data_IF_468933964174
#
_entry.id   IF_468933964174
#
_cell.length_a   1.000
_cell.length_b   1.000
_cell.length_c   1.000
_cell.angle_alpha   90.00
_cell.angle_beta   90.00
_cell.angle_gamma   90.00
#
_symmetry.space_group_name_H-M   'P 1'
#
loop_
_entity.id
_entity.type
_entity.pdbx_description
1 polymer ?
#
# COMPACT_ATOMS: atom_id res chain seq x y z
N UNK A 1 -29.42 -25.03 -1.70
CA UNK A 1 -27.90 -24.54 -2.64
C UNK A 1 -26.72 -24.99 -1.46
N UNK A 2 -26.48 -24.04 -0.53
CA UNK A 2 -24.86 -24.36 -0.07
C UNK A 2 -25.24 -24.84 1.35
N UNK A 3 -26.57 -24.82 1.94
CA UNK A 3 -26.66 -26.28 2.63
C UNK A 3 -26.56 -27.58 2.47
N UNK A 4 -26.68 -28.02 1.06
CA UNK A 4 -27.06 -28.79 0.42
C UNK A 4 -26.13 -29.47 -0.34
N UNK A 5 -25.22 -29.15 -0.43
CA UNK A 5 -24.08 -29.25 -0.82
C UNK A 5 -23.47 -29.02 -1.92
N UNK A 6 -24.45 -28.83 -2.97
CA UNK A 6 -24.44 -28.97 -4.32
C UNK A 6 -23.58 -27.84 -5.73
N UNK A 7 -22.41 -27.25 -4.64
CA UNK A 7 -21.84 -26.61 -4.94
C UNK A 7 -20.36 -26.93 -4.26
N UNK A 8 -19.47 -27.15 -4.87
CA UNK A 8 -18.13 -27.87 -4.63
C UNK A 8 -17.23 -27.06 -5.47
N UNK A 9 -15.82 -26.73 -4.47
CA UNK A 9 -14.83 -25.93 -5.61
C UNK A 9 -14.37 -26.62 -6.27
N UNK A 10 -13.74 -26.55 -7.37
CA UNK A 10 -13.17 -26.80 -8.71
C UNK A 10 -11.73 -27.77 -8.56
N UNK A 11 -11.28 -27.86 -7.02
CA UNK A 11 -10.55 -28.56 -6.17
C UNK A 11 -11.33 -30.06 -5.98
N UNK A 12 -12.36 -30.05 -5.99
CA UNK A 12 -13.20 -31.34 -5.67
C UNK A 12 -13.35 -31.11 -3.91
N UNK A 13 -12.47 -30.30 -3.54
CA UNK A 13 -12.88 -30.46 -1.45
C UNK A 13 -14.32 -29.77 -1.18
N UNK A 14 -15.01 -30.40 -1.28
CA UNK A 14 -16.31 -29.80 -0.47
C UNK A 14 -16.41 -29.53 1.37
N UNK A 15 -15.64 -29.28 1.63
CA UNK A 15 -15.08 -28.68 2.86
C UNK A 15 -14.49 -27.57 2.58
N UNK A 16 -14.37 -27.07 1.29
CA UNK A 16 -13.76 -25.55 0.79
C UNK A 16 -15.18 -24.64 0.94
N UNK A 17 -15.15 -23.47 1.83
CA UNK A 17 -15.84 -22.53 1.89
C UNK A 17 -16.12 -21.63 0.42
N UNK A 18 -16.85 -21.47 0.30
CA UNK A 18 -18.02 -20.12 -0.99
C UNK A 18 -17.49 -19.20 -0.91
N UNK A 19 -16.40 -18.76 -1.36
CA UNK A 19 -15.70 -17.22 -1.43
C UNK A 19 -16.19 -16.95 -2.74
N UNK A 20 -17.06 -15.78 -2.41
CA UNK A 20 -16.82 -14.77 -3.94
C UNK A 20 -15.66 -14.12 -4.41
N UNK A 21 -15.65 -13.71 -5.72
CA UNK A 21 -14.53 -13.47 -6.62
C UNK A 21 -14.69 -14.26 -7.90
N UNK A 22 -13.31 -14.15 -8.24
CA UNK A 22 -12.65 -15.30 -9.21
C UNK A 22 -11.82 -16.59 -8.66
N UNK A 23 -12.97 -17.13 -8.23
CA UNK A 23 -12.85 -18.69 -7.82
C UNK A 23 -13.90 -19.78 -8.35
N UNK A 24 -13.44 -20.87 -8.95
CA UNK A 24 -14.21 -21.81 -10.10
C UNK A 24 -14.59 -22.41 -9.13
N UNK A 25 -16.27 -23.14 -9.25
CA UNK A 25 -16.66 -24.05 -8.54
C UNK A 25 -17.42 -24.90 -9.97
N UNK A 26 -18.01 -25.78 -9.08
CA UNK A 26 -18.90 -26.97 -10.33
C UNK A 26 -19.67 -27.32 -9.68
N UNK A 27 -21.37 -27.34 -10.36
CA UNK A 27 -22.32 -28.03 -9.55
C UNK A 27 -22.15 -29.51 -9.02
N UNK A 28 -22.54 -30.26 -8.42
CA UNK A 28 -22.05 -31.32 -8.10
C UNK A 28 -23.31 -32.25 -8.43
N UNK A 29 -23.13 -32.99 -9.56
CA UNK A 29 -24.29 -33.30 -10.17
C UNK A 29 -25.10 -34.71 -9.37
N UNK A 30 -26.75 -34.18 -9.30
CA UNK A 30 -27.31 -35.75 -8.75
C UNK A 30 -27.18 -36.84 -9.71
N UNK A 31 -26.49 -36.71 -10.92
CA UNK A 31 -26.70 -38.30 -11.40
C UNK A 31 -25.19 -38.26 -12.15
N UNK A 32 -24.38 -39.33 -11.51
CA UNK A 32 -22.94 -39.32 -12.05
C UNK A 32 -22.81 -38.99 -13.72
N UNK A 33 -22.33 -37.81 -13.93
CA UNK A 33 -21.99 -37.81 -15.53
C UNK A 33 -20.45 -37.61 -14.97
N UNK A 34 -19.60 -38.21 -16.02
CA UNK A 34 -18.35 -38.67 -15.87
C UNK A 34 -17.53 -38.13 -16.54
N UNK A 35 -17.88 -36.71 -17.04
CA UNK A 35 -16.86 -36.09 -17.78
C UNK A 35 -16.07 -35.25 -16.87
N UNK A 36 -15.83 -35.27 -15.59
CA UNK A 36 -15.54 -33.79 -14.82
C UNK A 36 -14.92 -34.76 -13.60
N UNK A 37 -13.61 -35.33 -13.02
CA UNK A 37 -12.97 -35.57 -11.94
C UNK A 37 -12.17 -34.82 -11.58
N UNK A 38 -12.85 -34.11 -10.59
CA UNK A 38 -11.70 -33.04 -9.84
C UNK A 38 -10.64 -33.97 -9.27
N UNK A 39 -9.12 -33.12 -9.49
CA UNK A 39 -8.33 -34.01 -9.02
C UNK A 39 -7.92 -33.85 -7.20
N UNK A 40 -9.00 -33.71 -6.53
CA UNK A 40 -8.66 -33.96 -5.10
C UNK A 40 -7.84 -33.14 -4.41
N UNK A 41 -6.70 -32.68 -5.20
CA UNK A 41 -5.91 -32.08 -4.46
C UNK A 41 -5.80 -30.12 -4.39
N UNK A 42 -6.07 -29.55 -3.47
CA UNK A 42 -6.29 -28.25 -3.27
C UNK A 42 -4.98 -27.16 -3.75
N UNK A 43 -4.26 -27.88 -2.88
CA UNK A 43 -2.64 -27.54 -3.33
C UNK A 43 -2.58 -27.74 -5.00
N UNK A 44 -2.56 -28.42 -5.29
CA UNK A 44 -2.11 -28.45 -6.81
C UNK A 44 -3.32 -27.40 -7.51
N UNK A 45 -3.88 -27.55 -7.30
CA UNK A 45 -4.88 -26.51 -7.78
C UNK A 45 -4.75 -25.23 -8.02
N UNK A 46 -4.11 -24.74 -6.78
CA UNK A 46 -3.93 -23.66 -6.25
C UNK A 46 -2.26 -22.72 -6.70
N UNK A 47 -1.98 -23.96 -6.86
CA UNK A 47 -0.74 -23.92 -7.62
C UNK A 47 -0.71 -23.31 -9.40
N UNK A 48 -1.89 -23.86 -9.71
CA UNK A 48 -1.92 -24.10 -11.23
C UNK A 48 -2.68 -22.47 -11.68
N UNK A 49 -3.99 -22.14 -10.63
CA UNK A 49 -5.04 -21.23 -10.97
C UNK A 49 -4.64 -20.15 -10.05
N UNK A 50 -5.07 -18.95 -10.89
CA UNK A 50 -4.87 -17.87 -10.01
C UNK A 50 -6.47 -17.44 -8.93
N UNK A 51 -6.74 -17.42 -8.36
CA UNK A 51 -8.07 -17.28 -7.47
C UNK A 51 -7.93 -16.78 -6.55
N UNK A 52 -9.03 -15.15 -6.41
CA UNK A 52 -8.69 -13.75 -5.98
C UNK A 52 -9.96 -13.71 -5.28
N UNK A 53 -10.36 -13.28 -4.50
CA UNK A 53 -11.93 -13.10 -3.12
C UNK A 53 -11.73 -11.94 -4.00
N UNK A 54 -13.02 -11.35 -4.31
CA UNK A 54 -13.98 -10.02 -3.62
C UNK A 54 -14.77 -9.56 -2.92
N UNK A 55 -14.30 -8.48 -2.17
CA UNK A 55 -15.36 -8.11 -0.87
C UNK A 55 -16.26 -7.41 -1.61
N UNK A 56 -17.19 -7.48 -1.32
CA UNK A 56 -18.46 -6.54 -1.68
C UNK A 56 -18.28 -5.03 -1.43
N UNK A 57 -17.88 -3.92 -2.16
CA UNK A 57 -17.64 -2.57 -2.16
C UNK A 57 -18.19 -1.85 -0.26
N UNK A 58 -17.18 -1.66 0.57
CA UNK A 58 -17.68 -0.64 1.47
C UNK A 58 -18.43 0.48 0.72
N UNK A 59 -19.50 0.75 1.57
CA UNK A 59 -20.40 2.35 1.46
C UNK A 59 -19.30 3.22 1.85
N UNK A 60 -18.89 4.07 0.69
CA UNK A 60 -18.53 5.49 1.17
C UNK A 60 -18.37 5.84 2.55
N UNK A 61 -17.93 6.15 3.47
CA UNK A 61 -18.17 6.64 4.96
C UNK A 61 -18.91 8.25 4.35
N UNK A 62 -20.14 8.20 5.22
CA UNK A 62 -20.82 9.74 4.89
C UNK A 62 -20.01 10.94 5.47
N UNK A 63 -19.19 10.69 6.93
CA UNK A 63 -18.66 11.95 7.48
C UNK A 63 -17.04 11.10 6.79
N UNK A 64 -16.28 11.89 7.45
CA UNK A 64 -14.52 11.92 6.96
C UNK A 64 -14.22 11.00 8.19
N UNK A 65 -13.40 9.77 8.17
CA UNK A 65 -13.20 8.97 8.55
C UNK A 65 -12.43 9.50 10.36
N UNK A 66 -11.40 10.56 10.19
CA UNK A 66 -11.14 11.65 10.74
C UNK A 66 -11.71 12.32 11.65
N UNK A 67 -13.64 12.49 11.32
CA UNK A 67 -14.18 13.14 12.51
C UNK A 67 -15.60 11.96 12.69
N UNK A 68 -14.99 10.86 12.81
CA UNK A 68 -15.58 10.31 13.51
C UNK A 68 -15.76 9.62 14.68
N UNK A 69 -16.69 9.47 15.62
CA UNK A 69 -16.88 9.11 17.38
C UNK A 69 -15.74 8.22 17.37
N UNK A 70 -15.81 6.88 16.66
CA UNK A 70 -15.32 5.67 16.23
C UNK A 70 -14.01 5.38 15.50
N UNK A 71 -12.75 5.91 15.50
CA UNK A 71 -11.62 6.02 14.69
C UNK A 71 -11.94 4.08 13.93
N UNK A 72 -11.48 4.03 12.65
CA UNK A 72 -11.02 2.67 12.52
C UNK A 72 -9.46 2.19 13.12
N UNK A 73 -9.52 0.84 13.86
CA UNK A 73 -8.76 0.49 14.89
C UNK A 73 -7.25 0.78 14.09
N UNK A 74 -6.62 1.67 14.95
CA UNK A 74 -4.99 2.11 14.88
C UNK A 74 -4.34 1.24 13.36
N UNK A 75 -3.86 1.13 12.90
CA UNK A 75 -2.82 0.35 11.57
C UNK A 75 -1.87 0.33 12.43
N UNK A 76 -1.82 -0.69 13.19
CA UNK A 76 -1.44 -1.52 14.34
C UNK A 76 -2.24 -2.31 15.54
N UNK A 77 -3.12 -2.13 15.71
CA UNK A 77 -4.90 -2.77 16.50
C UNK A 77 -5.45 -3.50 15.81
N UNK A 78 -5.80 -3.36 14.90
CA UNK A 78 -6.33 -4.11 13.70
C UNK A 78 -5.39 -4.33 12.67
N UNK A 79 -4.51 -5.91 12.49
CA UNK A 79 -5.18 -6.46 11.18
C UNK A 79 -5.49 -5.93 10.19
N UNK A 80 -4.67 -4.41 9.40
CA UNK A 80 -4.41 -4.46 8.52
C UNK A 80 -3.30 -5.33 8.14
N UNK A 81 -3.92 -6.94 8.21
CA UNK A 81 -3.31 -8.28 7.74
C UNK A 81 -2.52 -7.36 6.27
N UNK A 82 -0.81 -7.51 6.61
CA UNK A 82 0.15 -7.25 5.15
C UNK A 82 -0.78 -7.93 4.30
N UNK A 83 -1.17 -7.39 3.02
CA UNK A 83 -1.83 -8.38 1.76
C UNK A 83 -1.87 -9.68 2.03
N UNK A 84 -2.61 -10.67 2.36
CA UNK A 84 -1.86 -11.65 1.89
C UNK A 84 -1.85 -11.98 0.41
N UNK A 85 -0.32 -13.11 0.81
CA UNK A 85 -0.14 -13.17 -0.62
C UNK A 85 -0.12 -14.41 -1.48
N UNK A 86 -0.83 -14.66 -2.64
CA UNK A 86 -0.85 -16.05 -3.07
C UNK A 86 0.37 -16.30 -3.88
N UNK A 87 0.83 -17.67 -4.12
CA UNK A 87 1.80 -17.85 -5.19
C UNK A 87 1.20 -18.66 -6.33
N UNK A 88 1.59 -18.33 -7.53
CA UNK A 88 1.04 -19.28 -8.56
C UNK A 88 1.98 -19.94 -9.24
N UNK A 89 1.93 -20.84 -10.31
CA UNK A 89 2.49 -20.91 -11.34
C UNK A 89 2.04 -20.07 -12.60
N UNK A 90 3.69 -19.75 -13.29
CA UNK A 90 3.09 -18.74 -14.14
C UNK A 90 3.87 -19.35 -15.52
N UNK A 91 2.82 -19.70 -16.69
CA UNK A 91 3.23 -20.02 -17.90
C UNK A 91 3.91 -18.63 -18.69
N UNK A 92 4.86 -18.91 -18.61
CA UNK A 92 5.42 -17.09 -19.72
C UNK A 92 5.13 -17.30 -21.75
N UNK A 93 5.73 -18.58 -21.98
CA UNK A 93 5.60 -18.47 -23.47
C UNK A 93 4.23 -18.78 -23.36
N UNK A 94 3.04 -18.45 -23.66
CA UNK A 94 1.76 -18.67 -23.66
C UNK A 94 1.35 -18.94 -25.40
N UNK A 95 2.15 -18.65 -26.54
CA UNK A 95 1.90 -18.51 -27.49
C UNK A 95 3.46 -19.25 -28.40
N UNK A 96 4.28 -20.23 -27.62
CA UNK A 96 5.15 -21.17 -28.34
C UNK A 96 6.19 -20.49 -28.82
N UNK A 97 6.39 -19.16 -28.84
CA UNK A 97 7.67 -18.93 -29.37
C UNK A 97 9.33 -18.91 -29.00
N UNK A 98 9.28 -19.66 -28.11
CA UNK A 98 10.60 -19.95 -27.44
C UNK A 98 10.40 -21.73 -27.86
N UNK A 99 11.80 -22.01 -28.24
CA UNK A 99 12.07 -23.06 -28.32
C UNK A 99 12.22 -24.00 -26.88
N UNK A 100 12.43 -23.24 -25.70
CA UNK A 100 12.55 -23.92 -24.60
C UNK A 100 11.31 -23.55 -24.01
N UNK A 101 10.95 -24.68 -22.67
CA UNK A 101 10.06 -24.14 -21.51
C UNK A 101 10.64 -22.70 -20.72
N UNK A 102 9.54 -21.91 -20.91
CA UNK A 102 9.65 -20.62 -20.06
C UNK A 102 8.71 -20.71 -19.03
N UNK A 103 9.06 -20.14 -17.62
CA UNK A 103 8.38 -20.35 -17.16
C UNK A 103 8.72 -19.32 -15.82
N UNK A 104 8.10 -19.35 -14.98
CA UNK A 104 7.93 -18.52 -13.72
C UNK A 104 6.98 -18.34 -12.55
N UNK A 105 6.86 -17.88 -11.79
CA UNK A 105 6.04 -17.60 -10.75
C UNK A 105 5.03 -15.80 -10.84
N UNK A 106 3.76 -16.20 -10.38
CA UNK A 106 2.83 -15.36 -10.49
C UNK A 106 2.98 -14.76 -8.80
N UNK A 107 3.12 -14.05 -7.91
CA UNK A 107 2.79 -13.67 -6.54
C UNK A 107 1.64 -12.47 -6.22
N UNK A 108 0.67 -12.22 -5.89
CA UNK A 108 -0.23 -11.62 -5.91
C UNK A 108 -1.21 -11.54 -4.70
N UNK A 109 -1.95 -10.32 -4.62
CA UNK A 109 -2.79 -10.11 -3.15
C UNK A 109 -4.15 -10.98 -3.30
N UNK A 110 -4.74 -12.13 -2.31
CA UNK A 110 -5.44 -12.89 -2.57
C UNK A 110 -6.57 -12.18 -2.46
N UNK A 111 -6.88 -10.90 -2.12
CA UNK A 111 -8.39 -10.09 -2.33
C UNK A 111 -8.04 -8.95 -2.78
N UNK A 112 -8.90 -8.60 -3.84
CA UNK A 112 -9.07 -7.37 -4.38
C UNK A 112 -10.33 -6.47 -3.91
N UNK A 113 -9.26 -5.05 -4.02
CA UNK A 113 -9.81 -3.94 -2.93
C UNK A 113 -10.12 -2.68 -4.14
N UNK A 114 -11.52 -2.64 -4.72
CA UNK A 114 -11.48 -1.70 -5.61
C UNK A 114 -11.27 -0.32 -5.45
N UNK A 115 -10.90 -0.21 -4.03
CA UNK A 115 -10.80 1.88 -3.44
C UNK A 115 -8.81 1.41 -3.48
N UNK A 116 -8.17 0.53 -3.54
CA UNK A 116 -6.62 0.37 -3.66
C UNK A 116 -6.07 -0.28 -4.54
N UNK A 117 -4.96 -0.14 -4.91
CA UNK A 117 -4.43 -0.60 -5.76
C UNK A 117 -3.38 -1.87 -5.63
N UNK A 118 -3.91 -2.64 -6.30
CA UNK A 118 -3.73 -4.36 -6.44
C UNK A 118 -2.46 -4.68 -7.23
N UNK A 119 -1.74 -5.30 -6.28
CA UNK A 119 -0.18 -5.83 -6.54
C UNK A 119 -0.32 -6.75 -7.05
N UNK A 120 0.17 -7.29 -8.27
CA UNK A 120 0.60 -8.56 -8.88
C UNK A 120 2.31 -8.63 -9.22
N UNK A 121 3.40 -9.45 -8.87
CA UNK A 121 4.82 -9.86 -9.10
C UNK A 121 5.28 -10.74 -9.52
N UNK A 122 5.56 -10.59 -10.61
CA UNK A 122 6.05 -11.88 -11.63
C UNK A 122 7.61 -12.43 -11.37
N UNK A 123 7.90 -13.04 -10.89
CA UNK A 123 9.18 -14.03 -10.92
C UNK A 123 9.70 -14.71 -11.35
N UNK A 124 10.91 -14.34 -12.23
CA UNK A 124 11.19 -15.48 -13.38
C UNK A 124 12.80 -15.69 -13.57
N UNK A 125 13.49 -16.80 -13.86
CA UNK A 125 14.48 -17.12 -13.49
C UNK A 125 15.20 -17.62 -15.03
N UNK A 126 13.57 -18.64 -15.70
CA UNK A 126 13.95 -19.61 -16.39
C UNK A 126 12.94 -19.45 -17.69
N UNK A 127 12.99 -17.71 -17.80
CA UNK A 127 12.17 -17.07 -19.36
C UNK A 127 13.02 -16.28 -19.66
N UNK A 128 13.00 -15.59 -20.84
CA UNK A 128 13.29 -14.75 -21.82
C UNK A 128 12.87 -13.13 -21.27
N UNK A 129 13.42 -11.71 -21.35
CA UNK A 129 12.74 -10.99 -20.72
C UNK A 129 12.34 -10.20 -22.12
N UNK A 130 12.00 -10.77 -23.21
CA UNK A 130 11.66 -10.50 -24.38
C UNK A 130 10.20 -10.62 -24.36
N UNK A 131 10.15 -12.04 -24.07
CA UNK A 131 9.27 -13.03 -23.61
C UNK A 131 8.08 -12.44 -22.62
N UNK A 132 8.97 -12.61 -21.36
CA UNK A 132 8.12 -11.56 -20.25
C UNK A 132 7.39 -10.15 -20.71
N UNK A 133 7.78 -9.19 -21.26
CA UNK A 133 8.42 -8.21 -21.89
C UNK A 133 6.46 -8.33 -22.50
N UNK A 134 6.52 -9.04 -23.70
CA UNK A 134 5.35 -9.16 -24.22
C UNK A 134 4.55 -9.97 -23.44
N UNK A 135 4.25 -10.89 -22.52
CA UNK A 135 3.09 -11.63 -21.47
C UNK A 135 2.46 -9.86 -20.88
N UNK A 136 3.85 -9.19 -20.45
CA UNK A 136 2.76 -8.09 -19.32
C UNK A 136 2.68 -7.04 -20.13
N UNK A 137 3.30 -6.66 -21.33
CA UNK A 137 2.68 -5.50 -22.15
C UNK A 137 0.97 -6.40 -22.59
N UNK A 138 0.93 -7.63 -23.00
CA UNK A 138 -0.17 -8.16 -23.33
C UNK A 138 -1.80 -7.87 -22.19
N UNK A 139 -1.10 -7.99 -20.77
CA UNK A 139 -1.62 -7.91 -19.75
C UNK A 139 -2.33 -6.69 -19.48
N UNK A 140 -1.22 -5.70 -20.00
CA UNK A 140 -1.52 -4.28 -19.77
C UNK A 140 -2.59 -3.54 -20.54
N UNK A 141 -2.79 -4.62 -21.71
CA UNK A 141 -3.67 -4.10 -22.98
C UNK A 141 -5.45 -4.84 -22.51
N UNK A 142 -4.95 -6.03 -22.35
CA UNK A 142 -6.42 -6.83 -21.50
C UNK A 142 -6.99 -5.97 -20.30
N UNK A 143 -6.12 -4.94 -19.65
CA UNK A 143 -6.94 -4.62 -18.35
C UNK A 143 -7.36 -3.31 -18.87
N UNK A 144 -6.50 -2.84 -19.74
CA UNK A 144 -7.05 -1.46 -20.50
C UNK A 144 -8.35 -1.64 -21.16
N UNK A 145 -8.57 -2.94 -21.87
CA UNK A 145 -10.25 -3.28 -22.34
C UNK A 145 -11.14 -3.56 -21.77
N UNK A 146 -10.63 -3.54 -20.24
CA UNK A 146 -11.62 -3.54 -18.87
C UNK A 146 -11.66 -2.43 -17.72
N UNK A 147 -11.24 -1.63 -18.83
CA UNK A 147 -11.48 -0.12 -17.82
C UNK A 147 -9.93 -0.34 -16.59
N UNK A 148 -9.36 -1.14 -16.52
CA UNK A 148 -8.25 -0.92 -15.44
C UNK A 148 -6.94 -0.39 -16.06
N UNK A 149 -6.26 0.18 -15.67
CA UNK A 149 -4.50 1.24 -15.52
C UNK A 149 -3.81 -0.63 -15.19
N UNK A 150 -3.15 -0.99 -15.78
CA UNK A 150 -1.95 -1.37 -15.18
C UNK A 150 -0.63 -1.00 -15.18
N UNK A 151 0.48 -0.43 -14.24
CA UNK A 151 1.50 0.16 -14.74
C UNK A 151 2.44 -0.77 -13.81
N UNK A 152 4.17 -0.69 -14.15
CA UNK A 152 5.24 -1.59 -13.28
C UNK A 152 5.31 0.06 -12.66
N UNK A 153 5.67 -0.62 -11.00
CA UNK A 153 6.32 -0.14 -9.74
C UNK A 153 7.27 -0.27 -9.52
N UNK A 154 8.71 0.21 -9.09
CA UNK A 154 9.42 0.20 -8.26
C UNK A 154 9.48 -0.67 -6.92
N UNK A 155 10.11 -1.25 -6.46
CA UNK A 155 9.62 -2.46 -5.38
C UNK A 155 10.49 -1.66 -4.25
N UNK A 156 10.82 -0.45 -4.48
CA UNK A 156 11.63 0.81 -3.52
C UNK A 156 10.97 2.39 -4.46
N UNK A 157 9.60 2.26 -3.63
CA UNK A 157 8.96 3.89 -4.28
C UNK A 157 9.73 5.17 -3.59
N UNK A 158 10.02 4.96 -2.58
CA UNK A 158 10.64 6.60 -1.88
C UNK A 158 12.35 6.10 -1.44
N UNK A 159 12.90 4.90 -1.69
CA UNK A 159 14.51 4.96 -1.38
C UNK A 159 14.37 5.49 -0.27
N UNK A 160 14.49 4.86 1.18
CA UNK A 160 14.45 5.31 2.39
C UNK A 160 15.52 4.41 2.35
N UNK A 161 16.20 5.57 3.54
CA UNK A 161 18.21 5.51 3.89
C UNK A 161 17.56 4.26 4.71
N UNK A 162 17.28 3.60 5.16
CA UNK A 162 16.95 1.97 5.84
C UNK A 162 16.73 1.00 5.61
N UNK A 163 16.78 0.93 3.94
CA UNK A 163 16.13 -0.10 3.17
C UNK A 163 17.61 -0.50 2.41
N UNK A 164 17.52 -2.17 3.01
CA UNK A 164 18.91 -2.22 2.26
C UNK A 164 19.62 -2.48 1.29
N UNK A 165 18.65 -1.95 0.16
CA UNK A 165 18.85 -1.50 -1.57
C UNK A 165 18.11 -0.74 -1.70
N UNK A 166 18.65 0.70 -1.27
CA UNK A 166 18.02 1.53 -1.23
C UNK A 166 18.79 2.66 -2.50
N UNK A 167 18.62 3.24 -3.58
CA UNK A 167 18.65 4.02 -4.56
C UNK A 167 19.66 5.37 -3.71
N UNK A 168 20.79 5.71 -3.55
CA UNK A 168 21.42 6.70 -2.98
C UNK A 168 21.07 8.20 -3.57
N UNK A 169 21.24 7.86 -5.03
CA UNK A 169 20.61 9.01 -6.52
C UNK A 169 19.03 9.50 -6.02
N UNK A 170 17.62 8.36 -5.73
CA UNK A 170 16.51 8.71 -4.94
C UNK A 170 16.62 9.43 -3.65
N UNK A 171 16.00 10.44 -3.75
CA UNK A 171 15.20 10.88 -2.58
C UNK A 171 14.06 11.53 -2.63
N UNK A 172 12.92 10.84 -1.82
CA UNK A 172 11.63 12.03 -1.92
C UNK A 172 11.89 13.17 -1.29
N UNK A 173 10.55 14.21 -2.04
CA UNK A 173 10.39 15.87 -1.67
C UNK A 173 9.64 15.60 -0.14
N UNK A 174 10.02 16.16 0.48
CA UNK A 174 9.04 16.68 1.60
C UNK A 174 8.41 17.47 1.32
N UNK A 175 6.81 17.39 1.47
CA UNK A 175 5.78 18.50 1.40
C UNK A 175 5.39 18.79 2.77
N UNK A 176 5.49 19.92 3.37
CA UNK A 176 5.13 20.32 4.95
C UNK A 176 3.53 20.38 4.74
N UNK A 177 2.80 20.31 5.40
CA UNK A 177 1.10 20.80 5.61
C UNK A 177 0.95 21.41 7.34
N UNK A 178 0.57 22.77 6.36
CA UNK A 178 0.55 24.08 6.88
C UNK A 178 -0.73 23.54 7.76
N UNK A 179 -0.73 23.13 9.69
CA UNK A 179 -1.86 22.48 10.54
C UNK A 179 -2.37 23.88 10.79
N UNK A 180 -1.00 24.95 11.30
CA UNK A 180 -1.25 26.39 12.08
C UNK A 180 -2.44 27.11 11.56
N UNK A 181 -2.89 26.98 10.24
CA UNK A 181 -3.96 27.73 9.93
C UNK A 181 -5.25 26.96 10.23
N UNK A 182 -5.44 25.78 10.64
CA UNK A 182 -6.67 25.32 10.87
C UNK A 182 -7.27 25.18 12.54
N UNK A 183 -5.75 25.69 13.42
CA UNK A 183 -6.42 25.63 14.80
C UNK A 183 -6.49 26.85 15.05
N UNK A 184 -6.57 27.86 14.50
CA UNK A 184 -7.53 29.56 14.83
C UNK A 184 -7.37 29.89 16.40
N UNK A 185 -8.00 29.20 17.47
CA UNK A 185 -7.90 30.02 18.65
C UNK A 185 -7.11 28.08 19.85
N UNK A 186 -7.04 26.81 18.59
CA UNK A 186 -7.32 25.77 19.56
C UNK A 186 -5.84 25.23 19.97
N UNK A 187 -5.36 24.90 21.10
CA UNK A 187 -4.38 24.67 21.09
C UNK A 187 -3.55 23.54 20.74
N UNK A 188 -4.48 22.65 20.26
CA UNK A 188 -4.13 21.35 19.42
C UNK A 188 -5.35 21.15 18.22
N UNK A 189 -4.81 20.77 17.31
CA UNK A 189 -5.80 20.41 15.74
C UNK A 189 -6.99 19.80 15.49
N UNK A 190 -6.61 18.94 17.43
CA UNK A 190 -7.81 17.72 17.80
C UNK A 190 -8.61 17.97 18.41
N UNK A 191 -8.03 18.81 19.50
CA UNK A 191 -8.85 19.57 20.85
C UNK A 191 -10.05 18.83 21.75
N UNK A 192 -10.97 18.43 20.61
CA UNK A 192 -12.28 18.53 20.72
C UNK A 192 -12.31 16.60 20.69
N UNK A 193 -11.28 16.01 21.00
CA UNK A 193 -11.28 14.26 20.74
C UNK A 193 -10.18 13.86 21.66
N UNK A 194 -10.30 13.10 21.99
CA UNK A 194 -9.93 12.79 23.19
C UNK A 194 -8.04 12.37 22.67
N UNK A 195 -6.90 12.71 24.01
CA UNK A 195 -5.84 12.96 22.98
C UNK A 195 -5.14 12.40 22.89
N UNK A 196 -5.32 10.52 23.14
CA UNK A 196 -4.63 9.17 22.74
C UNK A 196 -5.39 9.21 21.20
N UNK A 197 -6.54 9.72 20.93
CA UNK A 197 -6.60 9.83 19.22
C UNK A 197 -6.37 10.38 18.40
N UNK A 198 -5.68 11.61 18.61
CA UNK A 198 -5.16 12.73 18.00
C UNK A 198 -3.96 12.55 16.94
N UNK A 199 -2.76 11.26 17.06
CA UNK A 199 -2.07 10.95 16.44
C UNK A 199 -2.68 10.26 15.09
N UNK A 200 -3.74 9.47 15.38
CA UNK A 200 -4.17 8.76 14.20
C UNK A 200 -5.31 9.67 13.48
N UNK A 201 -5.89 10.57 14.23
CA UNK A 201 -6.58 11.09 13.53
C UNK A 201 -6.13 12.17 12.19
N UNK A 202 -4.62 13.00 12.96
CA UNK A 202 -3.66 13.41 12.45
C UNK A 202 -3.38 13.18 10.33
N UNK A 203 -2.90 11.51 10.72
CA UNK A 203 -2.94 10.27 9.35
C UNK A 203 -4.26 10.56 8.85
N UNK A 204 -5.46 10.36 9.16
CA UNK A 204 -6.51 9.76 8.60
C UNK A 204 -6.88 11.10 8.30
N UNK A 205 -6.60 12.46 8.51
CA UNK A 205 -6.76 13.88 8.09
C UNK A 205 -5.98 13.79 6.52
N UNK A 206 -4.61 13.56 7.25
CA UNK A 206 -3.93 13.38 5.60
C UNK A 206 -4.09 11.89 4.35
N UNK A 207 -4.91 11.34 4.99
CA UNK A 207 -5.72 10.61 4.08
C UNK A 207 -6.62 11.08 3.25
N UNK A 208 -7.20 11.18 3.89
CA UNK A 208 -8.42 12.74 2.85
C UNK A 208 -8.05 13.96 2.09
N UNK A 209 -7.13 14.38 2.57
CA UNK A 209 -6.42 15.20 1.71
C UNK A 209 -5.62 14.60 0.71
N UNK A 210 -4.97 13.51 0.52
CA UNK A 210 -4.32 12.26 -0.47
C UNK A 210 -5.51 12.00 -1.28
N UNK A 211 -6.94 11.68 -0.71
CA UNK A 211 -7.60 10.93 -1.20
C UNK A 211 -8.26 11.94 -2.22
N UNK A 212 -8.82 13.36 -1.79
CA UNK A 212 -9.05 14.71 -2.59
C UNK A 212 -7.84 15.04 -4.04
N UNK A 213 -6.99 14.37 -3.85
CA UNK A 213 -6.00 14.79 -4.94
C UNK A 213 -6.09 13.26 -5.89
N UNK A 214 -6.74 12.67 -5.33
CA UNK A 214 -6.21 11.48 -6.59
C UNK A 214 -5.40 10.20 -5.80
N UNK A 215 -5.33 10.21 -4.91
CA UNK A 215 -3.66 9.14 -4.40
C UNK A 215 -4.84 8.28 -3.50
N UNK A 216 -4.37 6.73 -4.13
CA UNK A 216 -5.47 5.57 -3.59
C UNK A 216 -4.02 4.79 -2.71
N UNK A 217 -4.65 4.18 -1.66
CA UNK A 217 -3.71 3.05 -0.79
C UNK A 217 -3.18 1.91 -1.87
N UNK A 218 -2.03 1.89 -1.47
CA UNK A 218 -0.96 1.26 -2.38
C UNK A 218 0.09 0.51 -1.21
N UNK A 219 -0.67 -0.81 -0.91
CA UNK A 219 0.00 -1.73 -0.08
C UNK A 219 0.47 -2.45 -0.40
N UNK A 220 2.24 -2.41 -0.55
CA UNK A 220 3.09 -2.97 -0.70
C UNK A 220 3.79 -4.09 0.36
N UNK A 221 4.20 -5.46 -0.22
CA UNK A 221 4.38 -6.56 0.97
C UNK A 221 5.55 -5.38 2.06
N UNK A 222 5.13 -5.80 3.77
CA UNK A 222 6.24 -5.12 4.12
C UNK A 222 7.72 -5.50 4.41
N UNK A 223 8.67 -5.39 3.95
CA UNK A 223 9.77 -5.70 4.18
C UNK A 223 10.85 -5.05 5.47
N UNK A 224 10.30 -3.87 6.03
CA UNK A 224 10.51 -3.41 7.17
C UNK A 224 9.54 -3.29 8.30
N UNK A 225 9.41 -3.28 9.10
CA UNK A 225 9.11 -3.34 10.53
C UNK A 225 8.00 -1.73 10.65
N UNK A 226 8.40 -0.61 9.97
CA UNK A 226 8.11 0.64 9.97
C UNK A 226 7.00 0.67 9.38
N UNK A 227 5.78 0.94 9.81
CA UNK A 227 4.24 0.75 8.93
C UNK A 227 4.20 2.25 8.64
N UNK A 228 4.76 2.60 7.42
CA UNK A 228 4.27 3.76 6.53
C UNK A 228 3.49 3.75 6.12
N UNK A 229 2.18 4.60 5.57
CA UNK A 229 1.25 4.33 4.71
C UNK A 229 1.32 4.90 3.50
N UNK A 230 1.61 4.55 2.56
CA UNK A 230 1.88 4.64 1.33
C UNK A 230 0.55 4.61 0.32
N UNK A 231 0.33 5.15 -0.80
CA UNK A 231 -0.21 5.74 -1.78
C UNK A 231 0.12 6.31 -3.10
N UNK A 232 -0.54 6.00 -4.22
CA UNK A 232 -0.04 5.82 -5.55
C UNK A 232 -1.18 6.44 -6.24
N UNK A 233 -1.24 8.13 -7.09
CA UNK A 233 -1.54 8.91 -7.73
C UNK A 233 -2.27 8.23 -8.85
N UNK A 234 -3.65 8.13 -8.83
CA UNK A 234 -4.74 7.47 -10.40
C UNK A 234 -3.49 7.43 -11.65
N UNK A 235 -3.03 8.31 -11.62
CA UNK A 235 -2.06 7.99 -13.28
C UNK A 235 -1.12 7.49 -12.97
N UNK A 236 -0.91 7.13 -11.98
CA UNK A 236 0.54 6.04 -11.67
C UNK A 236 1.85 6.34 -11.54
N UNK A 237 1.79 7.41 -11.98
CA UNK A 237 3.34 8.17 -12.08
C UNK A 237 4.03 8.95 -10.14
N UNK A 238 3.01 8.94 -9.22
CA UNK A 238 3.41 9.78 -9.01
C UNK A 238 3.22 8.01 -7.28
N UNK A 239 3.57 8.56 -6.29
CA UNK A 239 3.72 8.03 -4.84
C UNK A 239 4.13 9.38 -3.77
N UNK A 240 3.14 8.90 -2.88
CA UNK A 240 2.75 9.41 -1.57
C UNK A 240 2.84 8.78 -0.80
N UNK A 241 3.38 9.15 0.37
CA UNK A 241 3.76 8.33 1.74
C UNK A 241 3.64 9.48 3.17
N UNK A 242 2.81 8.78 3.98
CA UNK A 242 2.20 9.71 5.32
C UNK A 242 3.83 9.31 6.33
N UNK A 243 4.61 9.90 6.69
CA UNK A 243 5.22 9.16 7.72
C UNK A 243 4.45 8.53 8.68
N UNK A 244 4.55 7.49 9.73
CA UNK A 244 4.18 7.32 10.93
C UNK A 244 4.48 7.51 11.72
N UNK A 245 3.76 8.80 12.50
CA UNK A 245 4.19 8.42 13.92
C UNK A 245 5.03 7.94 15.12
N UNK A 246 5.69 7.30 15.69
CA UNK A 246 5.94 6.61 16.22
C UNK A 246 4.75 6.31 17.36
N UNK A 247 3.88 4.92 17.34
CA UNK A 247 3.21 5.09 18.44
C UNK A 247 3.86 4.49 19.88
N UNK A 248 3.66 5.07 20.95
CA UNK A 248 4.55 4.94 21.95
C UNK A 248 3.74 3.70 22.86
N UNK A 249 4.36 2.44 22.25
CA UNK A 249 4.23 1.28 23.20
C UNK A 249 4.48 1.74 24.03
N UNK A 250 4.65 1.62 25.63
CA UNK A 250 4.29 1.52 26.89
C UNK A 250 5.06 0.02 26.66
N UNK A 251 6.45 -0.05 25.83
CA UNK A 251 6.68 -1.38 26.63
C UNK A 251 6.87 -1.49 28.09
N UNK A 252 5.83 -2.40 28.79
CA UNK A 252 5.64 -2.97 29.99
C UNK A 252 7.07 -3.13 30.47
N UNK A 253 7.57 -2.32 30.87
CA UNK A 253 9.22 -2.98 31.65
C UNK A 253 8.15 -3.73 32.79
N UNK A 254 8.37 -4.88 32.56
CA UNK A 254 8.51 -5.75 33.42
C UNK A 254 9.58 -5.65 34.43
N UNK A 255 9.51 -5.14 35.66
CA UNK A 255 10.28 -4.71 36.51
C UNK A 255 10.60 -6.11 36.94
N UNK A 256 11.84 -6.78 36.78
CA UNK A 256 13.23 -7.65 37.14
C UNK A 256 13.74 -7.07 38.51
N UNK A 257 13.52 -7.28 39.95
CA UNK A 257 14.15 -6.44 40.74
C UNK A 257 15.51 -7.60 40.53
N UNK A 258 16.27 -7.07 40.45
CA UNK A 258 18.15 -7.58 40.69
C UNK A 258 18.65 -6.57 41.15
N UNK A 259 19.08 -6.83 42.46
CA UNK A 259 20.36 -6.56 43.41
C UNK A 259 21.42 -7.09 42.91
N UNK A 260 22.41 -6.22 42.87
CA UNK A 260 23.92 -6.43 42.72
C UNK A 260 25.22 -6.21 41.45
N UNK A 261 25.87 -5.93 42.04
CA UNK A 261 27.51 -5.44 41.70
C UNK A 261 28.46 -5.14 40.29
N UNK A 262 28.59 -4.03 40.74
CA UNK A 262 29.58 -3.76 39.67
C UNK A 262 30.98 -4.56 39.65
N UNK A 263 31.08 -5.41 38.22
CA UNK A 263 32.75 -5.88 38.09
C UNK A 263 33.12 -5.51 36.96
N UNK A 264 33.71 -5.25 36.19
CA UNK A 264 34.81 -4.66 34.96
C UNK A 264 34.89 -6.23 34.41
N UNK A 265 34.70 -6.80 32.94
CA UNK A 265 35.66 -6.85 32.16
C UNK A 265 34.74 -7.19 30.92
N UNK A 266 35.16 -6.38 29.69
CA UNK A 266 35.51 -7.12 28.04
C UNK A 266 34.56 -7.81 27.47
N UNK A 267 33.78 -6.68 26.88
CA UNK A 267 33.54 -6.49 25.35
C UNK A 267 33.09 -5.44 25.18
N UNK A 268 33.59 -4.64 24.17
CA UNK A 268 33.80 -3.22 23.97
C UNK A 268 32.02 -3.51 23.00
N UNK A 269 31.24 -2.20 23.26
CA UNK A 269 29.95 -1.75 22.46
C UNK A 269 30.61 -1.75 20.96
N UNK A 270 30.61 -2.73 19.88
CA UNK A 270 31.12 -1.85 18.44
C UNK A 270 30.13 -0.21 18.77
N UNK A 271 31.03 0.28 19.25
CA UNK A 271 30.58 1.70 18.87
C UNK A 271 30.13 1.75 17.28
N UNK A 272 29.41 2.23 16.93
CA UNK A 272 28.64 2.64 15.44
C UNK A 272 29.34 4.02 15.17
N UNK A 273 30.62 3.40 14.70
CA UNK A 273 31.29 4.62 13.93
C UNK A 273 30.65 5.23 13.61
N UNK A 274 31.00 6.83 13.89
CA UNK A 274 30.43 8.19 12.80
C UNK A 274 30.84 7.98 11.21
N UNK A 275 30.32 7.27 10.63
CA UNK A 275 30.22 6.99 9.85
C UNK A 275 29.17 8.37 9.07
N UNK A 276 30.01 9.56 9.28
CA UNK A 276 29.17 10.87 8.62
C UNK A 276 28.02 10.23 7.99
N UNK A 277 26.58 10.45 8.76
CA UNK A 277 25.43 10.37 7.92
C UNK A 277 25.38 11.08 6.44
N UNK A 278 25.49 10.33 5.54
CA UNK A 278 25.37 10.25 4.29
C UNK A 278 24.34 11.84 3.87
N UNK A 279 24.68 12.44 2.99
CA UNK A 279 23.39 13.58 2.88
C UNK A 279 21.99 13.38 2.56
N UNK A 280 21.91 12.10 2.17
CA UNK A 280 20.80 10.99 1.78
C UNK A 280 20.14 10.69 3.24
N UNK A 281 20.55 10.45 3.98
CA UNK A 281 20.17 10.03 4.88
C UNK A 281 20.42 11.20 6.06
N UNK A 282 20.90 11.79 6.39
CA UNK A 282 20.29 13.30 6.79
C UNK A 282 19.06 13.96 6.33
N UNK A 283 18.83 13.56 4.78
CA UNK A 283 17.75 14.64 4.83
C UNK A 283 16.58 13.70 4.93
N UNK A 284 16.43 12.57 4.69
CA UNK A 284 15.32 11.72 5.50
C UNK A 284 15.12 11.44 6.49
N UNK A 285 16.05 11.46 7.32
CA UNK A 285 16.29 11.42 8.77
C UNK A 285 15.26 12.33 9.82
N UNK A 286 15.72 13.63 9.02
CA UNK A 286 14.99 15.06 9.64
C UNK A 286 13.33 15.03 9.17
N UNK A 287 12.97 13.85 8.31
CA UNK A 287 11.72 13.69 7.87
C UNK A 287 10.84 12.67 8.26
N UNK A 288 11.45 11.53 8.64
CA UNK A 288 11.45 10.52 8.74
C UNK A 288 11.94 9.62 9.89
N UNK A 289 12.64 10.35 10.10
CA UNK A 289 13.61 9.54 11.26
C UNK A 289 12.44 9.41 12.78
N UNK A 290 13.30 8.50 13.61
CA UNK A 290 12.67 7.73 14.99
C UNK A 290 13.16 8.18 16.25
N UNK A 291 14.27 8.95 16.11
CA UNK A 291 15.11 9.39 17.68
C UNK A 291 16.36 10.05 17.54
N UNK A 292 16.70 10.96 17.96
CA UNK A 292 18.04 11.65 18.53
C UNK A 292 18.18 12.89 17.30
N UNK A 293 17.41 13.33 16.98
CA UNK A 293 17.57 15.05 17.11
C UNK A 293 16.23 15.74 17.29
N UNK A 294 16.41 17.00 18.35
CA UNK A 294 14.94 17.20 18.86
C UNK A 294 14.13 18.17 18.00
N UNK A 295 12.75 18.15 18.44
CA UNK A 295 11.73 19.46 18.64
C UNK A 295 11.87 19.84 16.75
N UNK A 296 11.23 19.17 16.25
CA UNK A 296 10.19 19.34 15.11
C UNK A 296 9.57 17.70 14.20
N UNK A 297 8.96 16.93 14.77
CA UNK A 297 8.22 16.01 13.49
C UNK A 297 7.06 17.28 12.73
N UNK A 298 7.99 17.41 11.82
CA UNK A 298 7.11 18.25 10.63
C UNK A 298 6.31 17.23 10.06
N UNK A 299 5.04 17.62 10.27
CA UNK A 299 3.61 17.07 9.39
C UNK A 299 3.35 17.30 8.42
N UNK A 300 3.44 16.38 7.46
CA UNK A 300 3.28 16.53 6.31
C UNK A 300 3.64 15.22 4.94
N UNK A 301 4.13 15.64 4.01
CA UNK A 301 4.13 13.94 2.79
C UNK A 301 5.21 13.92 2.53
N UNK A 302 5.92 12.55 2.49
CA UNK A 302 7.04 12.75 1.32
C UNK A 302 6.40 12.03 -0.40
N UNK A 303 7.24 12.98 -1.03
CA UNK A 303 6.37 12.76 -2.32
C UNK A 303 7.49 11.82 -3.34
N UNK A 304 7.31 11.13 -4.21
CA UNK A 304 8.00 9.91 -5.29
C UNK A 304 7.73 10.17 -6.23
N UNK A 305 8.61 10.52 -7.39
CA UNK A 305 8.15 9.66 -8.66
C UNK A 305 8.13 8.41 -9.31
N UNK A 306 7.11 8.23 -10.29
CA UNK A 306 7.27 6.78 -10.50
C UNK A 306 8.08 6.57 -11.56
N UNK A 307 9.52 6.32 -11.77
CA UNK A 307 10.31 6.01 -12.72
C UNK A 307 10.23 5.08 -13.65
N UNK A 308 9.53 4.28 -13.34
CA UNK A 308 9.23 2.84 -13.85
C UNK A 308 8.39 3.40 -15.25
N UNK A 309 7.61 4.21 -15.16
CA UNK A 309 6.71 4.31 -16.40
C UNK A 309 7.26 4.91 -17.19
N UNK A 310 7.97 4.35 -18.54
CA UNK A 310 8.65 4.71 -19.39
C UNK A 310 7.93 5.34 -20.79
N UNK A 311 7.70 5.74 -21.70
CA UNK A 311 7.31 6.10 -22.88
C UNK A 311 6.50 5.28 -23.27
N UNK A 312 6.84 3.86 -23.81
CA UNK A 312 6.54 2.51 -23.75
C UNK A 312 4.88 2.52 -23.32
N UNK A 313 4.75 2.55 -21.98
CA UNK A 313 3.24 2.72 -21.57
C UNK A 313 2.16 4.09 -21.65
N UNK A 314 2.89 4.93 -22.72
CA UNK A 314 2.40 5.85 -22.75
C UNK A 314 1.54 5.72 -23.78
N UNK A 315 1.86 4.91 -24.73
CA UNK A 315 1.81 4.66 -26.13
C UNK A 315 0.18 4.20 -26.49
N UNK A 316 -0.72 3.35 -25.98
CA UNK A 316 -1.75 3.53 -25.87
C UNK A 316 -3.02 4.46 -25.58
N UNK A 317 -4.21 4.52 -26.10
CA UNK A 317 -5.32 5.49 -26.14
C UNK A 317 -5.77 5.90 -24.53
N UNK A 318 -5.01 5.45 -23.54
CA UNK A 318 -5.61 5.70 -21.95
C UNK A 318 -5.12 7.05 -21.63
N UNK A 319 -5.82 7.96 -21.49
CA UNK A 319 -5.23 9.36 -20.97
C UNK A 319 -4.57 9.21 -19.48
N UNK A 320 -4.67 8.00 -18.61
CA UNK A 320 -4.22 8.17 -17.74
C UNK A 320 -2.55 7.92 -17.38
N UNK A 321 -1.89 8.11 -17.94
CA UNK A 321 -0.27 7.99 -17.99
C UNK A 321 -0.20 9.49 -18.56
N UNK A 322 -0.15 10.28 -17.28
CA UNK A 322 0.03 11.70 -17.29
C UNK A 322 1.73 11.94 -18.41
N UNK A 323 1.42 13.06 -18.66
CA UNK A 323 2.65 13.70 -19.13
C UNK A 323 3.37 14.20 -17.83
N UNK A 324 4.81 14.70 -17.88
CA UNK A 324 5.63 15.09 -16.84
C UNK A 324 5.14 16.98 -16.45
N UNK A 325 4.47 17.57 -17.66
CA UNK A 325 4.20 18.83 -17.22
C UNK A 325 3.08 18.61 -16.40
N UNK A 326 2.00 17.58 -16.33
CA UNK A 326 1.37 17.61 -15.51
C UNK A 326 1.52 16.93 -13.93
N UNK A 327 2.77 16.45 -14.55
CA UNK A 327 3.48 15.49 -12.78
C UNK A 327 3.58 17.51 -11.60
N UNK A 328 4.59 17.72 -12.46
CA UNK A 328 4.92 19.25 -12.02
C UNK A 328 4.09 20.14 -11.28
N UNK A 329 2.99 19.79 -12.15
CA UNK A 329 1.90 20.78 -12.29
C UNK A 329 0.75 20.37 -10.92
N UNK A 330 0.63 19.28 -10.85
CA UNK A 330 0.36 18.23 -9.16
C UNK A 330 0.99 18.39 -8.01
N UNK A 331 2.56 18.62 -8.30
CA UNK A 331 3.02 18.80 -7.30
C UNK A 331 3.01 20.19 -6.73
N UNK A 332 2.93 21.17 -7.68
CA UNK A 332 2.76 22.89 -7.39
C UNK A 332 1.56 23.21 -6.78
N UNK A 333 0.49 22.26 -7.49
CA UNK A 333 -0.82 22.43 -6.73
C UNK A 333 -1.15 22.01 -6.02
N UNK A 334 -0.51 20.78 -5.05
CA UNK A 334 -0.53 20.09 -3.74
C UNK A 334 0.18 21.19 -2.78
N UNK A 335 1.44 21.53 -3.20
CA UNK A 335 2.32 22.34 -2.12
C UNK A 335 1.37 23.31 -1.47
N UNK A 336 0.83 24.25 -3.01
CA UNK A 336 0.16 25.55 -2.59
C UNK A 336 -1.32 25.15 -1.75
N UNK A 337 -1.81 24.03 -1.99
CA UNK A 337 -2.91 23.37 -1.20
C UNK A 337 -2.76 23.59 0.23
N UNK A 338 -1.44 22.49 0.24
CA UNK A 338 -0.74 22.17 1.91
C UNK A 338 -0.29 23.52 2.62
N UNK A 339 0.08 24.39 1.85
CA UNK A 339 0.41 25.86 2.62
C UNK A 339 -0.64 26.69 2.76
N UNK A 340 -1.87 26.20 2.34
CA UNK A 340 -3.26 27.08 2.67
C UNK A 340 -3.37 28.37 1.82
N UNK A 341 -2.19 28.22 1.01
CA UNK A 341 -2.50 29.23 -0.58
C UNK A 341 -4.37 29.42 -0.71
N UNK A 342 -4.34 30.86 -0.76
CA UNK A 342 -5.88 30.77 -1.39
C UNK A 342 -7.22 30.53 0.02
N UNK A 343 -6.75 30.27 0.86
CA UNK A 343 -7.82 29.76 1.73
C UNK A 343 -8.08 28.18 1.14
N UNK A 344 -7.20 27.43 0.41
CA UNK A 344 -7.78 26.09 0.17
C UNK A 344 -7.83 25.02 1.49
N UNK A 345 -7.07 24.94 1.63
CA UNK A 345 -6.79 23.70 3.00
C UNK A 345 -8.15 24.72 4.02
N UNK A 346 -8.13 25.37 4.36
CA UNK A 346 -8.94 26.11 5.51
C UNK A 346 -10.83 25.34 5.14
N UNK A 347 -10.93 26.15 3.82
CA UNK A 347 -12.03 25.53 3.37
C UNK A 347 -12.55 24.07 3.76
N UNK A 348 -11.38 23.12 2.48
CA UNK A 348 -11.55 22.20 2.86
C UNK A 348 -11.73 21.35 3.79
N UNK A 349 -11.14 21.84 5.25
CA UNK A 349 -11.36 21.36 6.56
C UNK A 349 -12.95 21.81 6.89
N UNK A 350 -13.15 23.41 6.46
CA UNK A 350 -14.29 23.34 7.46
C UNK A 350 -15.26 22.87 6.40
N UNK A 351 -15.35 22.60 5.38
CA UNK A 351 -16.09 21.52 4.57
C UNK A 351 -16.19 19.71 4.61
N UNK A 352 -15.73 19.23 5.56
CA UNK A 352 -15.46 18.36 6.13
C UNK A 352 -16.34 18.13 7.12
N UNK A 353 -16.22 19.46 8.42
CA UNK A 353 -16.79 19.28 9.30
C UNK A 353 -18.30 19.86 9.33
N UNK A 354 -18.38 20.50 7.97
CA UNK A 354 -19.84 21.01 7.72
C UNK A 354 -20.64 19.35 7.66
N UNK A 355 -19.76 18.63 6.81
CA UNK A 355 -20.30 17.23 6.31
C UNK A 355 -20.80 16.29 7.46
N UNK A 356 -19.50 16.47 8.07
CA UNK A 356 -20.04 15.53 10.20
C UNK A 356 -20.87 15.89 10.53
N UNK A 357 -21.08 17.10 10.54
CA UNK A 357 -22.22 18.21 11.20
C UNK A 357 -24.14 17.61 10.54
N UNK A 358 -23.70 17.05 9.13
CA UNK A 358 -24.84 16.51 8.46
C UNK A 358 -25.24 15.38 8.61
N UNK A 359 -24.13 14.47 8.90
CA UNK A 359 -24.32 13.37 8.38
C UNK A 359 -24.25 12.67 9.73
N UNK A 360 -23.78 12.94 10.89
CA UNK A 360 -23.15 12.49 12.10
C UNK A 360 -24.12 12.38 13.03
#
# INVERSE_FOLDING_TARGET
MRRERLICHASGDAQFPFIGGFYLYFFTPMEKDKDFEPSGDVKKFENEWLEVEMKPPQPVPLVPTFLTKKLPPSCGLVECRAPSYKQTHLEIDVQGKSDRIEWGHAKYQDIYHPYQAYEIEVQWVAASGSIVSELITGWARKAQSNSMQMIPVPADPFALPYAIKSDPLRSPVFVPLNTECLMGSKSYLFEEFPEDTWAQRLVLFQEEVAYRFGFIACVMEKENEHHHHQYIHLSGNVFLMVPSMPCTKTRTRTASISTRSKTIRKYAPVEEEDVAASPHHQYITRHVGLEEYGLDARVGFLWSWNHMVSRRWKWSATAATSDEAFQNKLLSDFRLFCSNDCNRLRKFWDDCWIQAKLNG
#
